data_IF_493822169961
#
_entry.id   IF_493822169961
#
_cell.length_a   1.000
_cell.length_b   1.000
_cell.length_c   1.000
_cell.angle_alpha   90.00
_cell.angle_beta   90.00
_cell.angle_gamma   90.00
#
_symmetry.space_group_name_H-M   'P 1'
#
loop_
_entity.id
_entity.type
_entity.pdbx_description
1 polymer ?
#
# COMPACT_ATOMS: atom_id res chain seq x y z
N UNK A 1 0.70 -22.04 -17.63
CA UNK A 1 1.49 -23.04 -18.53
C UNK A 1 2.29 -24.04 -18.03
N UNK A 2 3.09 -23.49 -16.88
CA UNK A 2 3.63 -24.60 -16.29
C UNK A 2 2.88 -26.14 -15.60
N UNK A 3 1.62 -25.46 -15.03
CA UNK A 3 0.53 -26.40 -14.58
C UNK A 3 0.21 -27.63 -15.84
N UNK A 4 0.16 -26.63 -16.92
CA UNK A 4 -0.89 -27.07 -17.73
C UNK A 4 -0.01 -28.10 -18.50
N UNK A 5 1.42 -27.72 -18.74
CA UNK A 5 2.57 -28.67 -19.32
C UNK A 5 3.13 -29.56 -18.66
N UNK A 6 2.82 -29.20 -17.11
CA UNK A 6 3.42 -30.70 -15.99
C UNK A 6 2.18 -31.66 -16.32
N UNK A 7 0.70 -30.99 -16.31
CA UNK A 7 -0.27 -32.24 -16.41
C UNK A 7 0.02 -32.94 -17.81
N UNK A 8 0.11 -32.34 -18.37
CA UNK A 8 0.36 -32.44 -20.23
C UNK A 8 1.59 -33.43 -20.50
N UNK A 9 2.09 -33.37 -19.62
CA UNK A 9 3.16 -34.55 -19.84
C UNK A 9 3.14 -36.02 -19.22
N UNK A 10 1.90 -36.00 -18.44
CA UNK A 10 1.28 -37.41 -17.76
C UNK A 10 1.47 -38.44 -18.63
N UNK A 11 1.28 -39.81 -19.13
CA UNK A 11 1.22 -40.63 -19.61
C UNK A 11 -0.83 -40.84 -19.72
N UNK A 12 -1.51 -40.55 -20.63
CA UNK A 12 -3.20 -40.67 -20.88
C UNK A 12 -3.76 -39.63 -20.75
N UNK A 13 -2.72 -38.48 -20.04
CA UNK A 13 -3.24 -37.13 -20.39
C UNK A 13 -3.94 -36.66 -21.96
N UNK A 14 -4.96 -36.72 -21.68
CA UNK A 14 -6.09 -35.94 -22.52
C UNK A 14 -5.69 -34.18 -23.01
N UNK A 15 -6.76 -33.99 -23.28
CA UNK A 15 -6.71 -32.30 -23.64
C UNK A 15 -6.95 -31.26 -22.26
N UNK A 16 -5.65 -30.82 -21.59
CA UNK A 16 -5.55 -30.41 -20.33
C UNK A 16 -5.91 -28.95 -20.69
N UNK A 17 -7.45 -28.71 -19.79
CA UNK A 17 -7.77 -26.71 -19.54
C UNK A 17 -7.17 -26.35 -17.75
N UNK A 18 -6.27 -25.91 -17.83
CA UNK A 18 -6.15 -25.12 -15.98
C UNK A 18 -6.14 -24.23 -16.14
N UNK A 19 -7.71 -24.02 -14.97
CA UNK A 19 -8.01 -22.48 -14.49
C UNK A 19 -7.42 -22.24 -12.86
N UNK A 20 -6.50 -20.86 -13.19
CA UNK A 20 -6.06 -20.53 -11.95
C UNK A 20 -7.11 -19.33 -11.31
N UNK A 21 -7.60 -19.51 -10.04
CA UNK A 21 -8.39 -19.18 -9.54
C UNK A 21 -7.55 -18.27 -8.28
N UNK A 22 -7.92 -16.95 -8.09
CA UNK A 22 -7.23 -16.07 -6.17
C UNK A 22 -9.05 -16.31 -5.73
N UNK A 23 -8.86 -16.34 -4.52
CA UNK A 23 -9.53 -16.10 -3.32
C UNK A 23 -8.80 -15.07 -2.17
N UNK A 24 -9.28 -13.91 -2.40
CA UNK A 24 -8.32 -12.93 -1.49
C UNK A 24 -9.66 -13.03 -0.25
N UNK A 25 -9.15 -13.54 1.28
CA UNK A 25 -9.46 -13.58 2.20
C UNK A 25 -9.46 -12.45 2.97
N UNK A 26 -10.37 -11.91 4.34
CA UNK A 26 -10.66 -10.74 4.80
C UNK A 26 -9.44 -11.42 6.32
N UNK A 27 -8.74 -10.35 7.04
CA UNK A 27 -7.57 -10.26 7.71
C UNK A 27 -7.89 -10.14 8.79
N UNK A 28 -8.49 -9.95 10.24
CA UNK A 28 -8.35 -8.70 11.19
C UNK A 28 -7.08 -9.71 12.10
N UNK A 29 -6.36 -8.56 12.18
CA UNK A 29 -5.04 -8.88 12.85
C UNK A 29 -5.32 -7.66 14.15
N UNK A 30 -5.94 -6.43 14.45
CA UNK A 30 -5.73 -6.18 15.63
C UNK A 30 -6.87 -6.48 16.72
N UNK A 31 -6.55 -6.68 17.93
CA UNK A 31 -7.49 -7.33 19.22
C UNK A 31 -8.28 -5.79 19.16
N UNK A 32 -9.61 -6.04 18.94
CA UNK A 32 -10.58 -4.97 19.72
C UNK A 32 -10.34 -3.51 18.60
N UNK A 33 -9.94 -3.62 17.37
CA UNK A 33 -10.22 -2.92 16.48
C UNK A 33 -11.29 -3.28 15.65
N UNK A 34 -12.67 -2.64 15.19
CA UNK A 34 -13.72 -2.92 14.34
C UNK A 34 -13.46 -2.62 12.41
N UNK A 35 -13.47 -4.02 11.94
CA UNK A 35 -13.50 -4.01 10.44
C UNK A 35 -13.65 -3.00 9.89
N UNK A 36 -13.53 -2.33 8.64
CA UNK A 36 -14.12 -1.65 7.85
C UNK A 36 -15.16 -2.18 7.17
N UNK A 37 -16.25 -1.51 7.33
CA UNK A 37 -17.05 -2.37 6.02
C UNK A 37 -16.47 -2.43 4.59
N UNK A 38 -17.01 -3.34 3.68
CA UNK A 38 -16.71 -3.24 2.44
C UNK A 38 -15.11 -3.36 2.19
N UNK A 39 -14.35 -3.56 3.09
CA UNK A 39 -12.48 -4.03 2.98
C UNK A 39 -12.06 -5.12 3.54
N UNK A 40 -11.36 -5.72 2.81
CA UNK A 40 -11.15 -7.33 3.18
C UNK A 40 -9.35 -7.01 4.02
N UNK A 41 -8.62 -6.04 3.15
CA UNK A 41 -7.32 -6.22 3.87
C UNK A 41 -7.12 -4.68 4.18
N UNK A 42 -6.26 -4.27 5.08
CA UNK A 42 -6.03 -2.83 5.07
C UNK A 42 -4.16 -2.93 4.94
N UNK A 43 -3.38 -2.10 3.83
CA UNK A 43 -2.02 -1.65 3.96
C UNK A 43 -1.80 -0.68 4.06
N UNK A 44 -0.72 -0.65 5.05
CA UNK A 44 -0.65 1.14 5.38
C UNK A 44 1.08 1.19 4.22
N UNK A 45 0.84 2.20 3.93
CA UNK A 45 2.65 2.71 2.85
C UNK A 45 2.84 3.71 3.68
N UNK A 46 4.23 3.36 4.64
CA UNK A 46 4.57 4.39 5.15
C UNK A 46 6.44 4.32 5.36
N UNK A 47 6.69 5.71 6.17
CA UNK A 47 8.20 5.85 5.78
C UNK A 47 8.67 6.70 6.91
N UNK A 48 9.89 6.14 7.03
CA UNK A 48 10.46 7.14 8.14
C UNK A 48 10.46 8.58 8.03
N UNK A 49 10.24 9.20 7.18
CA UNK A 49 10.82 10.12 6.27
C UNK A 49 10.11 10.91 5.64
N UNK A 50 9.93 12.41 5.46
CA UNK A 50 9.42 12.92 3.83
C UNK A 50 10.20 12.63 2.67
N UNK A 51 9.82 12.62 1.28
CA UNK A 51 10.46 12.90 0.09
C UNK A 51 11.24 11.35 -0.29
N UNK A 52 11.06 10.28 0.32
CA UNK A 52 11.63 9.29 -0.16
C UNK A 52 10.55 8.47 -1.20
N UNK A 53 9.69 8.93 -1.51
CA UNK A 53 8.39 8.55 -2.70
C UNK A 53 7.53 7.51 -2.38
N UNK A 54 6.70 8.10 -0.95
CA UNK A 54 6.52 6.92 -0.08
C UNK A 54 4.71 7.07 -1.15
N UNK A 55 4.48 8.41 -0.95
CA UNK A 55 2.70 8.71 -1.78
C UNK A 55 2.62 8.21 -3.25
N UNK A 56 4.02 8.04 -4.05
CA UNK A 56 4.42 7.36 -5.52
C UNK A 56 4.30 6.49 -5.38
N UNK A 57 4.70 5.67 -4.39
CA UNK A 57 4.55 4.44 -4.34
C UNK A 57 3.37 3.61 -3.65
N UNK A 58 2.66 4.38 -3.04
CA UNK A 58 1.76 4.25 -2.77
C UNK A 58 0.32 3.62 -4.03
N UNK A 59 0.20 4.98 -4.39
CA UNK A 59 -0.86 5.24 -5.55
C UNK A 59 -0.19 3.98 -6.42
N UNK A 60 0.68 3.71 -7.30
CA UNK A 60 1.14 2.77 -8.06
C UNK A 60 1.05 1.14 -7.30
N UNK A 61 1.14 1.07 -6.10
CA UNK A 61 0.82 -0.44 -5.77
C UNK A 61 -0.22 -0.45 -5.67
N UNK A 62 -1.33 0.30 -5.14
CA UNK A 62 -2.84 0.22 -5.26
C UNK A 62 -3.39 0.00 -6.89
N UNK A 63 -2.55 1.04 -7.91
CA UNK A 63 -3.05 0.37 -9.00
C UNK A 63 -2.38 -0.49 -9.66
N UNK A 64 -1.29 -1.27 -9.12
CA UNK A 64 -0.69 -2.70 -9.56
C UNK A 64 -1.22 -3.93 -9.16
N UNK A 65 -1.61 -3.48 -7.89
CA UNK A 65 -3.00 -4.47 -6.99
C UNK A 65 -4.13 -4.66 -8.25
N UNK A 66 -4.82 -3.69 -8.68
CA UNK A 66 -5.92 -3.66 -8.85
C UNK A 66 -5.62 -4.00 -10.61
N UNK A 67 -4.32 -3.99 -11.43
CA UNK A 67 -4.36 -4.63 -12.77
C UNK A 67 -3.81 -6.04 -12.78
N UNK A 68 -3.59 -6.45 -11.66
CA UNK A 68 -3.55 -8.18 -10.87
C UNK A 68 -4.53 -8.57 -10.86
N UNK A 69 -5.99 -7.86 -11.36
CA UNK A 69 -7.01 -8.30 -10.64
C UNK A 69 -8.50 -7.98 -9.21
N UNK A 70 -7.14 -7.61 -8.72
CA UNK A 70 -8.11 -7.19 -7.23
C UNK A 70 -9.00 -5.70 -7.60
N UNK A 71 -9.77 -5.82 -6.29
CA UNK A 71 -10.81 -4.81 -6.40
C UNK A 71 -9.82 -3.52 -5.10
N UNK A 72 -9.81 -2.58 -5.77
CA UNK A 72 -8.60 -2.02 -4.55
C UNK A 72 -9.06 -0.43 -4.36
N UNK A 73 -8.60 0.05 -3.22
CA UNK A 73 -9.06 1.61 -2.87
C UNK A 73 -7.64 1.85 -2.25
N UNK A 74 -7.89 3.17 -2.34
CA UNK A 74 -6.40 4.45 -1.66
C UNK A 74 -7.42 5.41 -1.03
N UNK A 75 -6.52 5.11 0.32
CA UNK A 75 -6.72 6.51 0.67
C UNK A 75 -5.76 7.32 1.40
N UNK A 76 -5.79 8.27 1.25
CA UNK A 76 -4.71 9.67 1.19
C UNK A 76 -4.73 9.98 2.90
N UNK A 77 -3.89 9.33 3.77
CA UNK A 77 -4.07 9.80 5.39
C UNK A 77 -3.33 10.78 5.52
N UNK A 78 -2.20 11.34 4.80
CA UNK A 78 -1.39 12.97 4.64
C UNK A 78 -2.05 14.07 4.19
N UNK A 79 -3.10 14.42 5.86
CA UNK A 79 -3.66 15.52 5.87
C UNK A 79 -2.67 16.81 5.44
N UNK A 80 -1.28 16.67 5.78
CA UNK A 80 -0.55 18.15 5.61
C UNK A 80 -0.19 18.27 4.19
N UNK A 81 -0.20 17.75 3.53
CA UNK A 81 0.36 17.57 2.17
C UNK A 81 -0.63 16.30 1.26
N UNK A 82 -1.85 16.32 1.07
CA UNK A 82 -2.46 15.45 0.63
C UNK A 82 -2.17 15.22 -0.92
N UNK A 83 -1.61 14.22 -1.99
CA UNK A 83 -0.87 13.90 -3.06
C UNK A 83 -1.67 13.57 -3.98
N UNK A 84 -2.68 12.25 -3.43
CA UNK A 84 -3.67 11.28 -4.26
C UNK A 84 -4.41 11.91 -5.92
N UNK A 85 -5.15 13.30 -4.64
CA UNK A 85 -6.07 13.45 -5.73
C UNK A 85 -5.20 14.15 -7.10
N UNK A 86 -3.89 14.99 -6.68
CA UNK A 86 -3.08 15.25 -7.66
C UNK A 86 -2.46 13.92 -9.08
N UNK A 87 -1.89 13.17 -8.02
CA UNK A 87 -1.28 11.97 -8.55
C UNK A 87 -2.40 10.98 -9.55
N UNK A 88 -3.66 10.92 -9.26
CA UNK A 88 -4.89 9.99 -9.66
C UNK A 88 -5.56 10.92 -10.66
N UNK A 89 -5.05 12.44 -10.92
CA UNK A 89 -6.06 13.55 -11.87
C UNK A 89 -7.81 13.43 -11.15
N UNK A 90 -7.78 13.26 -10.37
CA UNK A 90 -9.08 13.47 -9.90
C UNK A 90 -9.30 14.94 -9.71
N UNK A 91 -10.54 15.27 -9.91
CA UNK A 91 -10.73 16.84 -9.72
C UNK A 91 -12.04 16.71 -9.30
N UNK A 92 -12.14 17.75 -8.23
CA UNK A 92 -14.43 18.07 -7.96
C UNK A 92 -14.61 17.57 -6.28
N UNK A 93 -15.91 17.03 -5.57
CA UNK A 93 -15.69 16.53 -4.45
C UNK A 93 -16.72 15.59 -4.58
N UNK A 94 -16.63 14.57 -3.61
CA UNK A 94 -17.18 13.59 -3.43
C UNK A 94 -19.12 13.87 -2.88
N UNK A 95 -19.38 12.94 -3.37
CA UNK A 95 -20.86 13.08 -3.25
C UNK A 95 -21.01 12.19 -2.27
N UNK A 96 -22.57 13.24 -0.85
CA UNK A 96 -22.98 12.11 -0.12
C UNK A 96 -24.55 12.18 -0.29
N UNK A 97 -24.98 11.00 -0.32
CA UNK A 97 -26.35 10.45 -0.84
C UNK A 97 -27.23 10.41 0.88
N UNK A 98 -27.20 10.08 1.75
CA UNK A 98 -27.62 10.36 2.88
C UNK A 98 -27.16 11.52 4.07
N UNK A 99 -26.54 12.03 3.55
CA UNK A 99 -25.85 13.18 4.72
C UNK A 99 -24.83 12.81 5.66
N UNK A 100 -24.92 11.78 5.55
CA UNK A 100 -23.54 10.92 6.98
C UNK A 100 -22.40 10.08 5.89
N UNK A 101 -22.63 9.49 4.97
CA UNK A 101 -21.79 8.65 4.25
C UNK A 101 -21.28 9.67 3.33
N UNK A 102 -19.69 9.47 2.21
CA UNK A 102 -19.37 9.77 1.39
C UNK A 102 -18.75 8.95 0.42
N UNK A 103 -19.49 9.04 -0.58
CA UNK A 103 -18.73 8.11 -1.99
C UNK A 103 -17.45 8.37 -1.85
N UNK A 104 -16.85 7.22 -2.56
CA UNK A 104 -15.40 7.25 -3.31
C UNK A 104 -15.28 8.16 -4.24
N UNK A 105 -14.26 8.79 -4.43
CA UNK A 105 -13.74 9.52 -6.13
C UNK A 105 -13.57 7.44 -6.76
N UNK A 106 -13.41 7.71 -7.68
CA UNK A 106 -12.99 6.70 -8.77
C UNK A 106 -11.87 7.12 -10.77
N UNK A 107 -10.88 6.83 -9.69
CA UNK A 107 -9.95 6.59 -11.06
C UNK A 107 -9.03 5.23 -11.03
N UNK A 108 -8.80 5.26 -12.62
CA UNK A 108 -8.63 3.85 -13.28
C UNK A 108 -8.55 2.46 -12.60
N UNK A 109 -10.21 2.73 -12.38
CA UNK A 109 -10.80 0.80 -11.65
C UNK A 109 -10.22 0.96 -10.20
N UNK A 110 -9.67 2.11 -9.51
CA UNK A 110 -9.45 2.11 -7.68
C UNK A 110 -10.22 3.20 -7.36
N UNK A 111 -10.82 3.13 -6.24
CA UNK A 111 -11.47 3.90 -5.63
C UNK A 111 -10.53 4.45 -4.16
N UNK A 112 -11.14 6.00 -4.86
CA UNK A 112 -9.92 6.83 -4.01
C UNK A 112 -10.80 7.52 -2.72
N UNK A 113 -9.78 8.01 -1.45
CA UNK A 113 -10.77 8.92 -0.57
C UNK A 113 -8.89 9.83 -0.01
N UNK A 114 -9.03 11.15 0.16
CA UNK A 114 -8.19 12.00 0.36
C UNK A 114 -8.94 13.06 1.18
N UNK A 115 -8.26 14.15 2.27
CA UNK A 115 -8.55 15.00 2.91
C UNK A 115 -8.72 16.13 1.53
N UNK A 116 -8.05 16.31 0.55
CA UNK A 116 -7.70 17.17 -0.21
C UNK A 116 -8.73 17.54 -1.27
N UNK A 117 -9.94 16.30 -1.10
CA UNK A 117 -11.16 16.06 -2.05
C UNK A 117 -12.34 17.40 -1.43
N UNK A 118 -11.91 17.46 -0.17
CA UNK A 118 -12.65 18.17 0.94
C UNK A 118 -12.90 19.55 0.81
N UNK A 119 -11.42 19.53 1.22
CA UNK A 119 -10.68 21.17 1.82
C UNK A 119 -10.04 21.67 0.42
N UNK A 120 -10.35 22.72 0.29
CA UNK A 120 -10.09 24.07 -0.48
C UNK A 120 -8.20 24.26 -0.32
N UNK A 121 -7.45 23.86 -1.35
CA UNK A 121 -5.92 23.57 -1.82
C UNK A 121 -5.41 25.33 -0.72
N UNK A 122 -6.11 26.43 -0.91
CA UNK A 122 -5.46 27.58 -0.82
C UNK A 122 -6.12 27.89 0.91
N UNK A 123 -6.80 27.29 1.26
CA UNK A 123 -7.39 27.84 2.38
C UNK A 123 -6.28 27.27 4.03
N UNK A 124 -5.58 27.37 4.17
CA UNK A 124 -4.91 27.68 5.77
C UNK A 124 -5.70 27.13 6.30
N UNK A 125 -5.56 25.50 6.85
CA UNK A 125 -6.47 25.04 7.86
C UNK A 125 -5.43 24.89 9.09
N UNK A 126 -5.12 25.49 10.41
CA UNK A 126 -4.64 24.71 11.76
C UNK A 126 -4.99 23.51 12.01
N UNK A 127 -4.49 22.28 11.36
CA UNK A 127 -4.78 21.33 12.07
C UNK A 127 -3.59 20.89 13.44
N UNK A 128 -4.54 20.16 14.46
CA UNK A 128 -3.76 20.06 15.42
C UNK A 128 -4.11 18.26 15.29
N UNK A 129 -2.97 17.43 16.28
CA UNK A 129 -2.89 16.09 15.92
C UNK A 129 -3.98 15.60 16.35
N UNK A 130 -4.75 15.74 17.68
CA UNK A 130 -6.42 15.16 17.49
C UNK A 130 -7.02 15.34 16.44
N UNK A 131 -7.19 16.25 16.16
CA UNK A 131 -8.63 16.65 15.04
C UNK A 131 -7.52 16.07 13.81
N UNK A 132 -6.63 15.96 13.21
CA UNK A 132 -5.82 14.95 12.54
C UNK A 132 -6.49 13.74 12.54
N UNK A 133 -6.40 13.07 13.13
CA UNK A 133 -6.25 11.55 13.91
C UNK A 133 -7.93 11.30 13.51
N UNK A 134 -8.96 12.67 14.32
CA UNK A 134 -10.49 12.13 14.58
C UNK A 134 -10.64 11.87 12.71
N UNK A 135 -10.32 13.64 11.97
CA UNK A 135 -10.49 13.39 10.48
C UNK A 135 -10.39 12.07 9.64
N UNK A 136 -9.24 11.67 9.77
CA UNK A 136 -8.71 10.46 9.12
C UNK A 136 -10.00 9.36 9.77
N UNK A 137 -9.94 9.21 10.77
CA UNK A 137 -10.84 7.95 11.06
C UNK A 137 -12.17 8.40 10.02
N UNK A 138 -12.86 9.72 10.51
CA UNK A 138 -14.10 9.83 9.52
C UNK A 138 -14.17 9.66 8.48
N UNK A 139 -12.99 9.91 7.84
CA UNK A 139 -12.75 9.53 6.05
C UNK A 139 -12.53 8.34 5.67
N UNK A 140 -11.88 7.51 6.90
CA UNK A 140 -12.25 5.86 6.52
C UNK A 140 -13.24 5.38 7.03
N UNK A 141 -13.97 5.67 8.06
CA UNK A 141 -15.40 4.87 8.28
C UNK A 141 -16.74 5.26 7.43
N UNK A 142 -16.60 6.49 7.19
CA UNK A 142 -17.57 7.60 6.70
C UNK A 142 -17.91 6.69 4.98
N UNK A 143 -16.10 7.06 4.50
CA UNK A 143 -16.41 6.28 3.23
C UNK A 143 -17.20 5.04 3.69
N UNK A 144 -17.81 5.10 1.69
CA UNK A 144 -18.68 3.91 1.21
C UNK A 144 -17.76 3.45 0.64
N UNK A 145 -16.97 1.91 1.17
CA UNK A 145 -16.28 1.51 0.51
C UNK A 145 -16.50 0.38 -0.30
N UNK A 146 -16.62 -0.12 -1.38
CA UNK A 146 -17.22 -0.85 -2.14
C UNK A 146 -16.53 -2.61 -2.23
N UNK A 147 -16.61 -3.40 -1.61
CA UNK A 147 -15.86 -4.90 -1.76
C UNK A 147 -14.84 -4.37 -2.28
N UNK A 148 -14.14 -4.09 -1.43
CA UNK A 148 -12.43 -3.89 -1.26
C UNK A 148 -11.78 -5.31 -1.42
N UNK A 149 -10.72 -5.75 -1.86
CA UNK A 149 -10.09 -6.99 -1.64
C UNK A 149 -8.60 -5.70 -0.50
N UNK A 150 -8.09 -4.86 -1.26
CA UNK A 150 -7.05 -4.33 -0.21
C UNK A 150 -7.52 -2.56 -0.35
N UNK A 151 -7.50 -2.01 0.46
CA UNK A 151 -6.84 -0.38 1.03
C UNK A 151 -5.69 0.13 0.85
N UNK A 152 -5.00 0.63 0.11
CA UNK A 152 -3.45 0.80 0.41
C UNK A 152 -4.28 2.44 1.39
N UNK A 153 -3.47 2.59 2.60
CA UNK A 153 -3.66 4.28 3.23
C UNK A 153 -2.17 4.28 2.90
N UNK A 154 -2.11 5.47 2.57
CA UNK A 154 -1.09 6.59 2.55
C UNK A 154 -0.80 7.19 3.52
N UNK A 155 0.13 6.65 4.42
CA UNK A 155 0.70 7.24 5.73
C UNK A 155 1.17 8.80 5.89
N UNK A 156 0.92 9.51 6.50
CA UNK A 156 1.55 10.58 7.01
C UNK A 156 3.13 10.23 7.06
N UNK A 157 4.52 11.03 6.83
CA UNK A 157 5.64 10.47 6.80
C UNK A 157 6.12 11.00 7.87
N UNK A 158 7.06 10.32 8.71
CA UNK A 158 7.78 10.32 10.06
C UNK A 158 7.48 9.20 10.97
N UNK A 159 7.43 9.05 12.60
CA UNK A 159 7.56 8.36 13.27
C UNK A 159 6.46 8.83 14.55
N UNK A 160 5.77 10.28 14.18
CA UNK A 160 5.28 11.01 15.67
C UNK A 160 3.80 10.32 15.69
N UNK A 161 3.22 11.00 16.66
CA UNK A 161 2.22 10.81 17.06
C UNK A 161 0.71 10.29 16.47
N UNK A 162 0.92 11.23 15.31
CA UNK A 162 -0.35 10.61 14.51
C UNK A 162 -0.01 9.47 13.75
N UNK A 163 0.94 9.24 13.40
CA UNK A 163 1.14 8.01 12.74
C UNK A 163 1.21 6.67 14.04
N UNK A 164 1.29 6.78 14.54
CA UNK A 164 1.22 5.76 15.73
C UNK A 164 -0.46 5.94 16.19
N UNK A 165 -0.88 6.90 16.30
CA UNK A 165 -2.15 6.95 16.69
C UNK A 165 -3.28 5.90 15.82
N UNK A 166 -3.23 6.37 14.46
CA UNK A 166 -3.34 6.05 13.20
C UNK A 166 -3.19 4.52 13.17
N UNK A 167 -1.89 4.30 13.08
CA UNK A 167 -1.45 2.54 13.06
C UNK A 167 -1.79 1.77 14.39
N UNK A 168 -2.86 1.99 15.87
CA UNK A 168 -3.73 1.89 16.56
C UNK A 168 -4.94 1.71 16.21
N UNK A 169 -5.73 2.75 15.73
CA UNK A 169 -7.12 3.10 15.00
C UNK A 169 -7.80 2.01 13.99
N UNK A 170 -6.80 2.38 12.81
CA UNK A 170 -6.80 1.49 11.58
C UNK A 170 -7.00 0.33 11.77
N UNK A 171 -7.50 -0.60 10.99
CA UNK A 171 -7.39 -2.24 11.57
C UNK A 171 -6.61 -2.91 10.42
N UNK A 172 -5.31 -2.28 10.76
CA UNK A 172 -4.29 -2.42 9.29
C UNK A 172 -3.69 -4.14 9.34
N UNK A 173 -3.77 -4.43 8.23
CA UNK A 173 -3.52 -6.11 7.99
C UNK A 173 -2.11 -6.25 8.07
N UNK A 174 -1.10 -5.09 7.47
CA UNK A 174 0.01 -4.97 7.82
C UNK A 174 0.85 -3.64 6.86
N UNK A 175 2.06 -3.25 7.89
CA UNK A 175 2.68 -2.08 6.78
C UNK A 175 3.57 -2.49 5.71
N UNK A 176 3.99 -1.70 4.19
CA UNK A 176 4.93 -1.25 3.72
C UNK A 176 5.87 -0.65 4.23
N UNK A 177 6.81 -0.36 4.53
CA UNK A 177 7.94 0.43 4.23
C UNK A 177 8.82 0.99 3.33
N UNK A 178 8.49 2.25 2.90
CA UNK A 178 9.26 2.73 2.11
C UNK A 178 10.34 3.35 1.95
N UNK A 179 11.44 3.55 1.28
CA UNK A 179 12.92 4.39 2.38
C UNK A 179 13.34 4.05 0.51
N UNK A 180 14.61 5.13 0.96
CA UNK A 180 15.88 5.18 -0.19
C UNK A 180 16.73 4.46 0.41
N UNK A 181 18.37 4.00 -0.81
CA UNK A 181 19.30 3.62 0.18
C UNK A 181 20.40 4.23 1.44
N UNK A 182 20.07 5.42 1.15
CA UNK A 182 21.08 6.34 1.82
C UNK A 182 21.16 5.91 3.86
N UNK A 183 22.19 6.19 4.40
CA UNK A 183 22.07 5.86 5.88
C UNK A 183 20.90 6.54 6.61
N UNK A 184 21.06 7.62 6.57
CA UNK A 184 19.81 8.54 7.19
C UNK A 184 18.40 8.71 7.01
N UNK A 185 17.99 7.95 5.62
CA UNK A 185 16.74 7.42 5.39
C UNK A 185 16.57 6.06 6.02
N UNK A 186 17.40 5.19 5.97
CA UNK A 186 17.58 3.83 6.92
C UNK A 186 17.59 3.54 8.07
N UNK A 187 18.15 4.99 9.09
CA UNK A 187 17.86 4.73 10.35
C UNK A 187 16.30 5.35 10.61
N UNK A 188 15.68 6.33 9.99
CA UNK A 188 14.55 6.64 10.09
C UNK A 188 13.17 5.54 9.40
N UNK A 189 13.74 4.89 8.92
CA UNK A 189 12.92 3.86 8.26
C UNK A 189 12.81 2.76 9.39
N UNK A 190 14.17 2.45 10.18
CA UNK A 190 14.17 1.25 11.48
C UNK A 190 12.86 1.84 12.27
N UNK A 191 13.37 3.39 12.85
CA UNK A 191 12.10 3.41 13.60
C UNK A 191 10.93 3.33 13.27
N UNK A 192 10.71 3.67 12.50
CA UNK A 192 9.16 3.20 11.15
C UNK A 192 8.82 1.82 11.87
N UNK A 193 9.57 0.84 11.39
CA UNK A 193 9.29 -0.16 11.60
C UNK A 193 9.12 -0.84 12.95
N UNK A 194 10.19 -0.02 13.60
CA UNK A 194 9.64 -0.30 15.15
C UNK A 194 8.77 0.08 16.11
N UNK A 195 8.04 1.46 15.55
CA UNK A 195 6.86 1.63 15.81
C UNK A 195 5.60 0.71 15.41
N UNK A 196 5.67 0.05 14.29
CA UNK A 196 4.77 -0.84 14.04
C UNK A 196 4.52 -2.05 14.40
N UNK A 197 6.19 -2.61 15.12
CA UNK A 197 6.01 -3.68 15.92
C UNK A 197 5.36 -3.39 17.10
N UNK A 198 5.58 -2.22 17.79
CA UNK A 198 5.17 -1.68 19.15
C UNK A 198 4.10 -1.99 19.38
N UNK A 199 3.16 -1.42 17.89
CA UNK A 199 1.50 -1.50 17.94
C UNK A 199 0.88 -2.77 17.54
N UNK A 200 1.88 -3.68 17.30
CA UNK A 200 1.43 -4.92 17.10
C UNK A 200 0.75 -4.85 15.54
N UNK A 201 1.46 -4.19 14.47
CA UNK A 201 0.84 -4.06 12.88
C UNK A 201 2.36 -5.13 12.60
N UNK A 202 1.84 -5.93 11.58
CA UNK A 202 2.72 -6.63 10.63
C UNK A 202 3.56 -6.29 9.77
N UNK A 203 4.87 -6.02 9.94
CA UNK A 203 5.50 -5.52 8.92
C UNK A 203 5.49 -6.36 7.31
N UNK A 204 4.82 -6.08 6.20
CA UNK A 204 4.66 -6.95 5.28
C UNK A 204 6.05 -6.85 4.01
N UNK A 205 6.68 -5.70 4.23
CA UNK A 205 7.62 -5.76 3.62
C UNK A 205 8.39 -4.53 3.30
N UNK A 206 9.59 -4.55 2.81
CA UNK A 206 10.51 -2.79 2.49
C UNK A 206 10.49 -2.97 1.15
N UNK A 207 10.29 -1.67 0.65
CA UNK A 207 10.74 -1.18 -0.78
C UNK A 207 12.01 -0.08 -0.62
N UNK A 208 12.80 -0.44 -1.80
CA UNK A 208 13.93 0.82 -1.53
C UNK A 208 13.52 1.20 -2.75
N UNK A 209 13.14 2.51 -2.47
CA UNK A 209 12.93 3.34 -3.81
C UNK A 209 14.18 3.94 -4.07
N UNK A 210 14.40 5.00 -5.30
CA UNK A 210 15.69 5.59 -5.88
C UNK A 210 16.60 4.49 -5.76
N UNK A 211 16.95 3.55 -5.91
CA UNK A 211 18.11 2.58 -5.94
C UNK A 211 18.86 2.79 -6.71
N UNK A 212 18.12 3.02 -8.15
CA UNK A 212 19.48 2.72 -9.28
C UNK A 212 19.02 4.40 -10.26
N UNK A 213 19.92 4.71 -11.08
CA UNK A 213 19.18 5.50 -11.63
C UNK A 213 20.03 5.46 -13.04
N UNK A 214 19.39 5.77 -14.13
CA UNK A 214 19.46 5.06 -15.57
C UNK A 214 19.65 6.48 -16.23
N UNK A 215 20.63 6.87 -16.75
CA UNK A 215 21.21 8.01 -17.67
C UNK A 215 20.22 7.66 -19.15
N UNK A 216 19.29 8.65 -19.30
CA UNK A 216 18.05 8.76 -20.54
C UNK A 216 18.79 8.76 -21.72
N UNK A 217 20.41 9.79 -21.70
CA UNK A 217 21.10 9.52 -22.80
C UNK A 217 22.08 8.45 -23.05
N UNK A 218 22.81 8.59 -22.36
CA UNK A 218 24.06 7.26 -22.43
C UNK A 218 23.82 5.64 -22.01
N UNK A 219 22.63 5.62 -20.97
CA UNK A 219 21.93 4.30 -20.71
C UNK A 219 23.11 3.51 -19.43
N UNK A 220 24.12 5.17 -18.76
CA UNK A 220 24.61 4.61 -17.60
C UNK A 220 24.16 4.29 -16.85
N UNK A 221 24.30 3.38 -16.15
CA UNK A 221 23.53 2.46 -14.90
C UNK A 221 24.49 3.39 -13.21
N UNK A 222 23.37 4.03 -12.17
CA UNK A 222 24.53 4.97 -11.13
C UNK A 222 23.76 4.92 -10.14
N UNK A 223 24.64 4.27 -9.04
CA UNK A 223 23.69 4.59 -7.49
C UNK A 223 24.07 5.59 -6.78
N UNK A 224 23.14 6.45 -7.63
CA UNK A 224 23.51 7.95 -6.75
C UNK A 224 23.37 7.75 -5.20
N UNK A 225 22.30 7.18 -4.24
CA UNK A 225 22.07 7.33 -2.80
C UNK A 225 22.53 5.95 -2.50
N UNK A 226 23.62 5.31 -3.09
CA UNK A 226 24.46 3.73 -2.30
C UNK A 226 23.46 2.92 -2.89
N UNK A 227 23.66 1.34 -2.61
CA UNK A 227 23.14 0.53 -2.69
C UNK A 227 22.69 -0.94 -1.67
N UNK A 228 22.12 -1.32 -1.80
CA UNK A 228 21.31 -2.78 -0.78
C UNK A 228 21.42 -2.19 0.70
N UNK A 229 21.03 -0.79 1.12
CA UNK A 229 20.79 -1.28 2.46
C UNK A 229 19.20 -0.96 2.61
N UNK A 230 18.21 -1.46 2.33
CA UNK A 230 16.99 -1.81 2.53
C UNK A 230 16.95 -3.45 2.45
N UNK A 231 17.79 -4.18 1.73
CA UNK A 231 18.56 -5.78 1.77
C UNK A 231 18.98 -6.10 2.89
N UNK A 232 20.37 -5.25 3.55
CA UNK A 232 20.49 -5.47 4.79
C UNK A 232 19.75 -5.53 5.82
N UNK A 233 18.73 -3.90 5.92
CA UNK A 233 17.55 -4.13 6.87
C UNK A 233 16.75 -4.74 6.52
N UNK A 234 16.05 -5.44 5.76
CA UNK A 234 15.33 -6.98 5.63
C UNK A 234 16.12 -8.20 6.53
N UNK A 235 17.22 -8.52 6.49
CA UNK A 235 17.79 -9.25 6.93
C UNK A 235 17.83 -9.13 8.28
N UNK A 236 18.61 -8.23 9.08
CA UNK A 236 18.59 -7.49 9.98
C UNK A 236 17.45 -7.71 10.63
N UNK A 237 16.23 -7.55 10.66
CA UNK A 237 14.92 -7.50 11.18
C UNK A 237 13.86 -8.63 10.69
N UNK A 238 14.52 -9.61 10.06
CA UNK A 238 13.63 -10.77 9.38
C UNK A 238 12.36 -10.38 8.38
N UNK A 239 12.56 -9.15 8.10
CA UNK A 239 11.23 -8.88 7.30
C UNK A 239 11.59 -9.18 5.21
N UNK A 240 10.57 -8.79 4.95
CA UNK A 240 10.63 -9.13 3.51
C UNK A 240 11.30 -8.10 2.55
N UNK A 241 12.17 -8.34 1.63
CA UNK A 241 12.24 -7.27 0.81
C UNK A 241 11.55 -7.15 -0.63
N UNK A 242 10.36 -5.99 -0.57
CA UNK A 242 9.56 -6.46 -1.31
C UNK A 242 10.36 -6.20 -2.93
N UNK A 243 10.98 -5.65 -2.93
CA UNK A 243 11.72 -4.52 -4.36
C UNK A 243 12.27 -3.54 -4.17
N UNK A 244 13.02 -3.19 -5.56
CA UNK A 244 13.90 -1.61 -5.70
C UNK A 244 13.06 -0.79 -6.86
N UNK A 245 13.17 0.32 -6.44
CA UNK A 245 12.53 1.16 -7.84
C UNK A 245 13.49 2.14 -8.38
N UNK A 246 13.60 2.17 -9.24
CA UNK A 246 14.50 3.24 -10.23
C UNK A 246 14.25 4.70 -9.64
N UNK A 247 15.66 5.72 -9.58
CA UNK A 247 15.14 7.83 -9.46
C UNK A 247 14.78 7.41 -10.80
N UNK A 248 13.91 7.79 -11.44
CA UNK A 248 13.32 7.99 -13.27
C UNK A 248 12.54 9.36 -13.11
N UNK A 249 13.23 10.10 -13.92
CA UNK A 249 12.38 11.50 -14.43
C UNK A 249 10.74 11.23 -14.20
N UNK A 250 10.30 10.04 -15.39
CA UNK A 250 9.21 9.82 -15.47
C UNK A 250 8.31 9.26 -14.55
N UNK A 251 8.45 8.54 -13.50
CA UNK A 251 7.83 8.35 -12.37
C UNK A 251 7.15 9.55 -12.41
N UNK A 252 8.22 10.61 -11.85
CA UNK A 252 7.57 11.99 -11.43
C UNK A 252 6.53 12.60 -12.04
N UNK A 253 7.27 12.80 -13.68
CA UNK A 253 6.40 13.64 -14.92
C UNK A 253 4.92 13.00 -14.79
N UNK A 254 4.87 11.48 -14.53
CA UNK A 254 3.58 10.49 -14.54
C UNK A 254 2.74 11.24 -13.71
N UNK A 255 3.39 10.46 -12.06
CA UNK A 255 2.99 10.89 -11.41
C UNK A 255 2.15 12.59 -10.93
N UNK A 256 2.82 13.38 -11.70
CA UNK A 256 2.51 15.05 -11.55
C UNK A 256 1.38 15.37 -12.79
N UNK A 257 1.47 14.57 -13.92
CA UNK A 257 0.52 14.88 -14.56
C UNK A 257 -1.06 14.37 -14.30
N UNK A 258 -0.89 13.31 -13.06
CA UNK A 258 -2.16 12.79 -13.04
C UNK A 258 -2.18 11.09 -13.58
N UNK A 259 -0.97 10.97 -14.05
CA UNK A 259 -1.16 9.11 -14.65
C UNK A 259 -0.16 8.58 -14.24
N UNK A 260 -0.13 8.14 -12.93
CA UNK A 260 1.20 7.52 -12.30
C UNK A 260 1.22 6.40 -13.56
N UNK A 261 2.86 5.70 -12.85
CA UNK A 261 3.67 5.04 -14.30
C UNK A 261 2.95 3.39 -14.67
N UNK A 262 1.95 3.15 -13.16
CA UNK A 262 1.61 1.54 -14.12
C UNK A 262 0.17 1.82 -15.00
N UNK A 263 -0.55 3.03 -14.76
CA UNK A 263 -1.02 3.84 -15.86
C UNK A 263 -0.59 4.27 -17.07
N UNK A 264 0.49 4.71 -17.12
CA UNK A 264 1.00 5.78 -17.86
C UNK A 264 1.53 4.52 -19.08
N UNK A 265 2.31 3.94 -18.64
CA UNK A 265 3.18 2.77 -19.04
C UNK A 265 3.32 1.95 -18.68
N UNK A 266 1.77 0.50 -18.53
CA UNK A 266 1.74 0.07 -18.48
C UNK A 266 2.46 -1.37 -18.68
N UNK A 267 3.01 -1.61 -20.06
CA UNK A 267 3.79 -2.52 -20.09
C UNK A 267 5.32 -2.37 -19.76
N UNK A 268 6.07 -1.00 -19.43
CA UNK A 268 6.97 -0.42 -19.09
C UNK A 268 7.97 -1.38 -17.83
N UNK A 269 9.25 -1.36 -17.81
CA UNK A 269 9.62 -2.33 -16.74
C UNK A 269 9.67 -1.56 -15.91
N UNK A 270 9.73 -0.07 -15.55
CA UNK A 270 8.99 0.33 -14.17
C UNK A 270 7.08 -0.30 -13.57
N UNK A 271 6.70 -0.24 -14.39
CA UNK A 271 5.12 -0.78 -14.44
C UNK A 271 5.63 -2.43 -13.71
N UNK A 272 6.24 -2.88 -14.81
CA UNK A 272 6.66 -4.53 -14.06
C UNK A 272 7.07 -4.34 -12.51
N UNK A 273 8.02 -4.04 -12.31
CA UNK A 273 8.65 -3.82 -10.63
C UNK A 273 7.61 -3.10 -10.12
N UNK A 274 6.69 -2.64 -10.10
CA UNK A 274 5.25 -2.40 -9.47
C UNK A 274 4.33 -3.37 -9.23
N UNK A 275 4.27 -4.12 -10.16
CA UNK A 275 3.23 -5.52 -10.28
C UNK A 275 4.30 -6.49 -9.37
N UNK A 276 5.20 -6.72 -9.57
CA UNK A 276 6.07 -7.69 -8.65
C UNK A 276 6.02 -7.22 -7.40
N UNK A 277 6.34 -6.05 -7.06
CA UNK A 277 6.28 -5.34 -5.66
C UNK A 277 4.67 -6.12 -5.19
N UNK A 278 3.60 -5.48 -5.76
CA UNK A 278 2.72 -5.74 -5.55
C UNK A 278 2.37 -7.35 -5.62
N UNK A 279 2.64 -8.07 -6.05
CA UNK A 279 2.29 -9.96 -6.15
C UNK A 279 3.14 -10.25 -4.70
N UNK A 280 4.43 -9.69 -4.37
CA UNK A 280 5.10 -10.15 -2.87
C UNK A 280 4.43 -9.19 -1.92
N UNK A 281 3.77 -8.17 -2.04
CA UNK A 281 2.70 -7.59 -1.06
C UNK A 281 1.48 -8.64 -0.66
N UNK A 282 0.52 -9.11 -1.78
CA UNK A 282 -0.42 -9.52 -1.70
C UNK A 282 -0.12 -11.40 -1.03
N UNK A 283 1.20 -12.13 -0.95
CA UNK A 283 1.73 -12.97 -1.02
C UNK A 283 1.93 -12.96 0.77
N UNK A 284 2.61 -11.86 1.17
CA UNK A 284 3.02 -11.79 2.47
C UNK A 284 2.58 -11.40 3.10
N UNK A 285 0.86 -10.72 2.82
CA UNK A 285 -0.42 -10.22 3.17
C UNK A 285 -0.97 -11.64 3.65
N UNK A 286 -1.24 -12.58 2.29
CA UNK A 286 -1.78 -13.80 3.14
C UNK A 286 -1.17 -14.95 3.83
N UNK A 287 0.08 -15.05 3.62
CA UNK A 287 1.12 -15.79 4.88
C UNK A 287 0.83 -15.33 6.03
N UNK A 288 0.58 -13.79 5.85
CA UNK A 288 0.67 -13.32 8.15
C UNK A 288 -0.47 -13.93 8.57
N UNK A 289 -1.56 -14.09 8.24
CA UNK A 289 -2.86 -14.60 8.11
C UNK A 289 -3.11 -15.79 8.74
N UNK A 290 -2.32 -17.12 7.81
CA UNK A 290 -2.18 -18.32 8.29
C UNK A 290 -1.52 -18.30 9.70
N UNK A 291 -0.83 -17.97 10.47
CA UNK A 291 0.37 -17.46 11.49
C UNK A 291 -0.61 -17.12 12.39
N UNK A 292 -1.36 -16.49 11.95
CA UNK A 292 -2.61 -16.32 13.19
C UNK A 292 -3.95 -17.02 13.77
N UNK A 293 -4.48 -17.86 12.50
CA UNK A 293 -5.78 -18.48 12.36
C UNK A 293 -5.06 -19.89 13.47
N UNK A 294 -3.86 -20.04 13.29
CA UNK A 294 -3.23 -21.25 14.13
C UNK A 294 -2.64 -20.89 15.15
N UNK A 295 -2.57 -20.02 15.83
CA UNK A 295 -2.43 -19.48 17.19
C UNK A 295 -3.57 -19.63 18.19
N UNK A 296 -5.03 -19.68 17.53
CA UNK A 296 -6.26 -19.67 18.66
C UNK A 296 -6.97 -20.04 18.46
N UNK A 297 -6.77 -21.80 19.35
CA UNK A 297 -7.79 -22.72 19.21
C UNK A 297 -9.46 -22.28 19.65
N UNK A 298 -10.53 -22.34 18.97
CA UNK A 298 -11.84 -21.77 19.24
C UNK A 298 -12.33 -22.75 20.33
N UNK A 299 -12.25 -21.63 21.55
CA UNK A 299 -12.85 -22.11 22.63
C UNK A 299 -14.12 -22.65 22.37
N UNK A 300 -14.12 -24.14 22.41
CA UNK A 300 -16.30 -24.61 22.29
C UNK A 300 -16.71 -24.55 23.37
N UNK A 301 -17.84 -23.36 23.92
CA UNK A 301 -18.65 -23.99 24.86
C UNK A 301 -19.13 -24.54 25.11
N UNK A 302 -19.27 -26.03 25.46
CA UNK A 302 -19.98 -27.23 25.67
C UNK A 302 -21.29 -26.29 26.98
N UNK A 303 -22.41 -25.87 26.61
CA UNK A 303 -22.99 -25.98 28.13
C UNK A 303 -23.90 -27.29 27.93
N UNK A 304 -23.57 -27.99 29.18
CA UNK A 304 -23.93 -29.00 30.06
C UNK A 304 -25.29 -29.01 30.47
#
# INVERSE_FOLDING_TARGET
>A
KLATDAIAALPGAGRVTVNVTQKITAHAVQRGVKLVPGVKNIVAVASGKGGVGKSTTAVNLALALAAEGAKVGILDADIYGPSQPTMLGISGRPESVDGKTIEPMEAYGIQAMSIGFLIDVDTPMVWRGPMVTQALEQLLKDTRWRDLDYLIVDMPPGTGDIQLTLSQKVPVTGAVIVTTPQDIALIDARKGLKMFEKVGVPIVGIVENMSIHVCSKCGHAEHIFGTGGAETMCKDYDVPFLGSLPLDIRIREQADSGRPTVVADPDGKVAEMYREIARKTAVAVARKAEDFSAKFPSIVIQNT
#
